data_IF_642964949219
#
_entry.id   IF_642964949219
#
_cell.length_a   1.000
_cell.length_b   1.000
_cell.length_c   1.000
_cell.angle_alpha   90.00
_cell.angle_beta   90.00
_cell.angle_gamma   90.00
#
_symmetry.space_group_name_H-M   'P 1'
#
loop_
_entity.id
_entity.type
_entity.pdbx_description
1 polymer ?
#
# COMPACT_ATOMS: atom_id res chain seq x y z
N UNK A 1 -9.79 -15.25 8.39
CA UNK A 1 -9.28 -16.17 9.72
C UNK A 1 -9.95 -15.58 10.67
N UNK A 2 -10.69 -16.56 11.78
CA UNK A 2 -11.54 -16.43 12.61
C UNK A 2 -10.86 -16.08 14.03
N UNK A 3 -11.82 -15.29 14.90
CA UNK A 3 -11.14 -14.50 15.95
C UNK A 3 -10.40 -14.97 16.80
N UNK A 4 -11.25 -16.28 16.98
CA UNK A 4 -10.15 -16.85 17.81
C UNK A 4 -9.22 -17.36 17.28
N UNK A 5 -9.14 -17.87 16.47
CA UNK A 5 -8.05 -18.43 15.89
C UNK A 5 -6.96 -17.32 16.13
N UNK A 6 -7.45 -16.07 15.59
CA UNK A 6 -6.01 -14.80 15.77
C UNK A 6 -5.83 -14.86 17.00
N UNK A 7 -6.95 -15.04 18.37
CA UNK A 7 -6.25 -14.56 19.65
C UNK A 7 -5.84 -15.98 20.21
N UNK A 8 -5.60 -17.06 19.69
CA UNK A 8 -4.79 -17.99 19.76
C UNK A 8 -3.52 -17.98 19.18
N UNK A 9 -2.93 -17.18 18.36
CA UNK A 9 -1.58 -16.76 17.72
C UNK A 9 -1.08 -15.58 18.31
N UNK A 10 -2.34 -14.96 18.81
CA UNK A 10 -1.78 -13.55 19.66
C UNK A 10 -1.28 -14.24 20.61
N UNK A 11 -1.54 -15.03 22.07
CA UNK A 11 -1.58 -15.69 23.06
C UNK A 11 -0.32 -16.73 22.95
N UNK A 12 -0.08 -16.60 21.83
CA UNK A 12 1.49 -17.64 21.57
C UNK A 12 2.55 -16.23 20.86
N UNK A 13 2.06 -15.28 21.15
CA UNK A 13 3.27 -14.17 20.93
C UNK A 13 3.25 -13.80 19.24
N UNK A 14 2.22 -14.04 18.61
CA UNK A 14 1.86 -12.80 17.53
C UNK A 14 2.09 -10.92 17.71
N UNK A 15 2.82 -10.82 16.85
CA UNK A 15 2.97 -9.02 17.24
C UNK A 15 2.78 -8.22 16.13
N UNK A 16 2.80 -8.74 15.42
CA UNK A 16 2.77 -8.05 13.64
C UNK A 16 2.09 -8.87 12.64
N UNK A 17 0.97 -8.92 11.70
CA UNK A 17 0.99 -9.47 10.45
C UNK A 17 1.17 -8.55 9.26
N UNK A 18 1.72 -9.19 8.51
CA UNK A 18 2.02 -8.85 6.63
C UNK A 18 0.71 -9.09 6.16
N UNK A 19 -0.23 -7.60 5.59
CA UNK A 19 -1.25 -8.06 5.21
C UNK A 19 -1.46 -7.38 3.68
N UNK A 20 -2.07 -8.21 2.69
CA UNK A 20 -1.61 -7.68 1.40
C UNK A 20 -3.44 -7.12 1.26
N UNK A 21 -3.60 -5.87 1.22
CA UNK A 21 -5.10 -5.86 1.00
C UNK A 21 -5.36 -5.30 -0.88
N UNK A 22 -4.02 -5.02 -1.52
CA UNK A 22 -3.77 -4.91 -2.34
C UNK A 22 -5.00 -3.52 -3.34
N UNK A 23 -5.91 -3.76 -2.92
CA UNK A 23 -7.00 -2.52 -3.30
C UNK A 23 -7.99 -1.89 -2.62
N UNK A 24 -8.67 -1.22 -2.39
CA UNK A 24 -9.95 -0.46 -1.61
C UNK A 24 -10.85 -0.98 -2.53
N UNK A 25 -10.86 -1.19 -3.83
CA UNK A 25 -11.64 -1.43 -4.44
C UNK A 25 -12.77 -2.83 -4.83
N UNK A 26 -13.58 -3.65 -5.18
CA UNK A 26 -13.81 -4.64 -4.81
C UNK A 26 -13.56 -5.28 -6.70
N UNK A 27 -14.37 -4.58 -7.32
CA UNK A 27 -13.86 -4.60 -8.58
C UNK A 27 -12.34 -5.05 -9.09
N UNK A 28 -11.40 -3.72 -8.71
CA UNK A 28 -10.17 -4.44 -9.04
C UNK A 28 -9.35 -5.38 -8.56
N UNK A 29 -9.87 -5.68 -7.19
CA UNK A 29 -9.79 -6.84 -6.41
C UNK A 29 -10.01 -8.29 -7.35
N UNK A 30 -11.23 -8.45 -7.80
CA UNK A 30 -12.09 -9.49 -9.03
C UNK A 30 -11.05 -9.31 -9.93
N UNK A 31 -10.69 -8.38 -10.67
CA UNK A 31 -9.56 -8.31 -11.75
C UNK A 31 -8.57 -9.28 -11.72
N UNK A 32 -8.06 -8.48 -10.40
CA UNK A 32 -6.51 -9.64 -10.05
C UNK A 32 -6.70 -11.04 -9.46
N UNK A 33 -7.84 -11.74 -9.49
CA UNK A 33 -8.29 -12.61 -8.51
C UNK A 33 -7.64 -12.76 -7.53
N UNK A 34 -7.83 -11.50 -6.60
CA UNK A 34 -7.19 -11.84 -5.42
C UNK A 34 -8.22 -12.68 -4.19
N UNK A 35 -9.46 -13.38 -4.01
CA UNK A 35 -10.03 -14.00 -4.12
C UNK A 35 -10.91 -13.29 -2.39
N UNK A 36 -10.45 -11.80 -1.78
CA UNK A 36 -10.36 -10.94 -0.78
C UNK A 36 -11.47 -10.55 -0.94
N UNK A 37 -12.38 -10.49 0.20
CA UNK A 37 -13.83 -8.98 -0.14
C UNK A 37 -13.38 -8.45 0.99
N UNK A 38 -13.86 -6.92 0.68
CA UNK A 38 -13.38 -5.25 1.65
C UNK A 38 -13.82 -6.06 3.05
N UNK A 39 -15.74 -6.23 2.82
CA UNK A 39 -15.87 -6.12 4.02
C UNK A 39 -15.09 -7.23 4.81
N UNK A 40 -14.85 -8.40 4.47
CA UNK A 40 -13.91 -9.26 5.26
C UNK A 40 -12.68 -8.73 5.73
N UNK A 41 -12.03 -8.08 4.95
CA UNK A 41 -10.37 -7.35 5.37
C UNK A 41 -11.10 -6.20 6.39
N UNK A 42 -11.67 -5.01 5.92
CA UNK A 42 -12.44 -5.02 7.49
C UNK A 42 -12.51 -5.28 8.50
N UNK A 43 -13.39 -6.35 8.76
CA UNK A 43 -13.45 -6.93 9.93
C UNK A 43 -12.30 -8.15 10.52
N UNK A 44 -11.87 -8.48 9.64
CA UNK A 44 -10.20 -9.32 10.06
C UNK A 44 -9.59 -8.12 10.66
N UNK A 45 -9.27 -6.86 9.90
CA UNK A 45 -8.67 -5.55 10.48
C UNK A 45 -9.26 -5.13 12.08
N UNK A 46 -10.31 -4.90 12.15
CA UNK A 46 -10.88 -4.73 13.43
C UNK A 46 -10.79 -5.62 14.65
N UNK A 47 -10.68 -6.91 14.38
CA UNK A 47 -10.03 -8.24 15.28
C UNK A 47 -8.97 -7.90 15.39
N UNK A 48 -7.74 -7.51 14.79
CA UNK A 48 -6.33 -7.65 14.99
C UNK A 48 -6.36 -6.01 15.87
N UNK A 49 -7.00 -5.40 15.42
CA UNK A 49 -7.03 -3.71 16.59
C UNK A 49 -7.35 -4.27 17.92
N UNK A 50 -8.66 -4.83 17.82
CA UNK A 50 -9.00 -5.38 19.45
C UNK A 50 -8.49 -6.17 20.28
N UNK A 51 -7.34 -7.46 19.50
CA UNK A 51 -6.21 -8.25 19.96
C UNK A 51 -5.08 -7.13 20.57
N UNK A 52 -4.89 -6.02 19.88
CA UNK A 52 -3.71 -5.63 19.82
C UNK A 52 -3.08 -6.29 18.91
N UNK A 53 -2.95 -6.63 17.75
CA UNK A 53 -2.11 -7.37 16.99
C UNK A 53 -1.85 -6.06 15.81
N UNK A 54 -0.64 -5.49 15.67
CA UNK A 54 -0.20 -4.79 14.77
C UNK A 54 -0.40 -5.65 13.19
N UNK A 55 -0.76 -4.44 12.33
CA UNK A 55 -0.60 -4.72 10.79
C UNK A 55 -0.06 -3.75 9.95
N UNK A 56 0.79 -4.48 9.07
CA UNK A 56 1.55 -3.97 7.82
C UNK A 56 0.99 -4.18 6.78
N UNK A 57 -0.24 -2.82 6.18
CA UNK A 57 -0.81 -3.11 5.04
C UNK A 57 0.30 -2.80 3.76
N UNK A 58 0.22 -3.35 2.89
CA UNK A 58 0.25 -3.51 1.40
C UNK A 58 -0.86 -3.23 0.54
N UNK A 59 -0.56 -2.11 -0.24
CA UNK A 59 -1.31 -2.22 -1.36
C UNK A 59 -0.47 -1.87 -2.65
N UNK A 60 -1.30 -1.64 -3.86
CA UNK A 60 -1.15 -1.88 -5.31
C UNK A 60 -1.35 -1.10 -5.94
N UNK A 61 -1.05 0.03 -6.66
CA UNK A 61 -1.39 1.28 -7.61
C UNK A 61 -1.24 0.50 -9.28
N UNK A 62 -2.10 1.05 -10.10
CA UNK A 62 -1.79 0.87 -11.29
C UNK A 62 -2.45 -0.49 -11.52
N UNK A 63 -3.00 -0.49 -11.17
CA UNK A 63 -4.11 -2.36 -11.29
C UNK A 63 -4.97 -2.23 -12.52
N UNK A 64 -4.84 -3.22 -13.10
CA UNK A 64 -5.73 -3.32 -14.37
C UNK A 64 -7.34 -2.84 -13.93
N UNK A 65 -8.01 -2.05 -14.92
CA UNK A 65 -9.44 -1.67 -14.59
C UNK A 65 -9.13 -0.02 -13.89
N UNK A 66 -7.94 -0.02 -13.29
CA UNK A 66 -8.20 0.85 -12.10
C UNK A 66 -8.10 2.57 -12.91
N UNK A 67 -8.94 3.10 -11.60
CA UNK A 67 -9.03 4.61 -12.39
C UNK A 67 -8.59 5.47 -11.19
N UNK A 68 -8.63 6.70 -10.98
CA UNK A 68 -8.66 7.91 -10.61
C UNK A 68 -9.33 7.71 -9.30
N UNK A 69 -10.58 7.38 -9.17
CA UNK A 69 -12.21 6.86 -8.62
C UNK A 69 -11.47 5.83 -7.39
N UNK A 70 -11.39 4.81 -7.79
CA UNK A 70 -10.89 3.60 -7.38
C UNK A 70 -9.38 3.71 -6.77
N UNK A 71 -8.49 4.60 -6.83
CA UNK A 71 -7.44 4.78 -6.83
C UNK A 71 -8.02 5.23 -4.96
N UNK A 72 -8.70 6.58 -5.50
CA UNK A 72 -9.32 7.53 -4.39
C UNK A 72 -9.87 6.33 -3.19
N UNK A 73 -11.32 5.12 -3.47
CA UNK A 73 -11.29 4.41 -3.13
C UNK A 73 -10.78 3.33 -2.01
N UNK A 74 -9.37 3.14 -2.80
CA UNK A 74 -8.61 2.66 -1.88
C UNK A 74 -7.81 3.44 -0.81
N UNK A 75 -7.28 4.47 -0.79
CA UNK A 75 -6.73 6.02 -0.44
C UNK A 75 -8.01 5.45 1.24
N UNK A 76 -8.88 5.85 0.64
CA UNK A 76 -10.21 5.89 1.81
C UNK A 76 -10.20 4.66 2.82
N UNK A 77 -10.27 3.51 1.64
CA UNK A 77 -10.27 2.14 2.62
C UNK A 77 -8.97 1.95 3.05
N UNK A 78 -7.99 2.47 3.20
CA UNK A 78 -6.66 2.06 3.70
C UNK A 78 -6.90 3.04 5.17
N UNK A 79 -7.22 4.09 5.29
CA UNK A 79 -7.35 5.37 6.31
C UNK A 79 -8.24 4.84 7.26
N UNK A 80 -9.09 4.35 6.64
CA UNK A 80 -10.82 3.47 7.38
C UNK A 80 -10.09 2.57 8.10
N UNK A 81 -9.58 1.24 7.49
CA UNK A 81 -9.08 0.09 8.34
C UNK A 81 -8.04 0.52 8.94
N UNK A 82 -7.31 1.55 8.90
CA UNK A 82 -6.19 2.50 9.46
C UNK A 82 -4.81 1.78 10.13
N UNK A 83 -4.33 0.35 9.36
CA UNK A 83 -3.05 -0.59 9.67
C UNK A 83 -2.34 0.47 10.12
N UNK A 84 -1.28 -0.26 11.27
CA UNK A 84 -0.17 0.42 11.96
C UNK A 84 0.67 1.51 10.92
N UNK A 85 1.36 -0.13 9.97
CA UNK A 85 2.12 1.09 9.22
C UNK A 85 1.67 0.51 7.39
N UNK A 86 1.60 1.32 6.61
CA UNK A 86 1.46 0.91 5.28
C UNK A 86 2.81 0.74 4.17
N UNK A 87 2.71 0.12 2.86
CA UNK A 87 3.39 -0.16 1.91
C UNK A 87 2.66 0.01 0.20
N UNK A 88 2.92 0.88 -0.27
CA UNK A 88 1.79 1.59 -2.02
C UNK A 88 3.15 1.24 -2.76
N UNK A 89 2.82 0.33 -3.49
CA UNK A 89 3.88 -0.51 -4.62
C UNK A 89 3.09 -0.01 -6.10
N UNK A 90 3.58 0.05 -6.93
CA UNK A 90 3.29 -0.10 -8.67
C UNK A 90 3.22 -1.46 -9.13
N UNK A 91 2.25 -1.58 -9.90
CA UNK A 91 2.11 -2.84 -10.49
C UNK A 91 2.89 -3.22 -11.57
N UNK A 92 3.94 -3.71 -11.57
CA UNK A 92 5.18 -4.58 -12.02
C UNK A 92 4.67 -5.55 -12.88
N UNK A 93 4.64 -5.31 -14.13
CA UNK A 93 4.40 -6.49 -15.78
C UNK A 93 5.51 -7.28 -15.41
N UNK A 94 5.59 -7.93 -14.94
CA UNK A 94 6.87 -9.12 -14.96
C UNK A 94 7.14 -9.89 -16.04
N UNK A 95 7.48 -10.26 -17.03
CA UNK A 95 7.39 -11.52 -18.31
C UNK A 95 7.74 -12.82 -17.59
N UNK A 96 6.51 -13.22 -18.60
CA UNK A 96 6.08 -14.56 -18.11
C UNK A 96 4.72 -14.27 -17.07
N UNK A 97 4.16 -13.40 -16.36
CA UNK A 97 2.57 -13.04 -15.71
C UNK A 97 1.86 -12.92 -16.89
N UNK A 98 0.70 -13.26 -16.55
CA UNK A 98 -0.90 -12.57 -17.15
C UNK A 98 -0.77 -11.60 -17.21
N UNK A 99 -0.28 -10.53 -16.12
CA UNK A 99 -0.22 -8.82 -16.02
C UNK A 99 0.84 -8.54 -17.93
N UNK A 100 2.07 -8.90 -17.45
CA UNK A 100 2.61 -8.96 -18.56
C UNK A 100 2.05 -8.63 -20.48
N UNK A 101 1.60 -10.34 -20.33
CA UNK A 101 0.84 -10.31 -21.75
C UNK A 101 -0.32 -9.53 -22.02
N UNK A 102 -0.90 -9.42 -20.81
CA UNK A 102 -2.41 -8.01 -21.12
C UNK A 102 -1.69 -6.79 -21.06
N UNK A 103 -1.06 -6.68 -20.76
CA UNK A 103 0.10 -4.76 -21.13
C UNK A 103 0.60 -5.10 -22.44
N UNK A 104 1.18 -6.21 -22.71
CA UNK A 104 1.21 -5.85 -24.42
C UNK A 104 0.08 -5.95 -25.02
N UNK A 105 -0.78 -6.99 -25.08
CA UNK A 105 -2.14 -7.80 -25.83
C UNK A 105 -2.60 -5.99 -25.86
N UNK A 106 -3.00 -5.23 -24.89
CA UNK A 106 -3.63 -3.65 -24.57
C UNK A 106 -2.83 -2.74 -25.22
N UNK A 107 -1.70 -2.78 -25.12
CA UNK A 107 -0.27 -1.71 -25.33
C UNK A 107 -0.28 -0.65 -24.08
N UNK A 108 -0.74 -1.13 -23.60
CA UNK A 108 -0.41 -0.63 -21.80
C UNK A 108 0.85 -0.22 -21.07
N UNK A 109 1.79 -1.42 -21.88
CA UNK A 109 3.73 -1.20 -21.22
C UNK A 109 3.94 0.02 -22.17
N UNK A 110 4.96 0.86 -22.09
CA UNK A 110 5.32 1.29 -22.71
C UNK A 110 6.78 1.01 -22.51
N UNK A 111 7.14 0.73 -23.65
CA UNK A 111 8.51 -0.12 -24.59
C UNK A 111 9.60 0.69 -23.89
N UNK A 112 9.63 1.86 -23.38
CA UNK A 112 10.85 2.78 -23.26
C UNK A 112 10.98 3.08 -22.00
N UNK A 113 9.94 2.07 -21.04
CA UNK A 113 10.02 1.96 -19.43
C UNK A 113 9.82 0.94 -19.57
N UNK A 114 10.38 0.10 -20.12
CA UNK A 114 10.29 -1.40 -19.64
C UNK A 114 11.11 -1.35 -18.16
N UNK A 115 12.10 -0.50 -17.76
CA UNK A 115 12.58 -0.91 -16.60
C UNK A 115 11.44 -0.89 -15.14
N UNK A 116 11.75 -1.65 -14.03
CA UNK A 116 10.36 -1.69 -13.09
C UNK A 116 10.75 -1.20 -12.01
N UNK A 117 12.27 -0.62 -11.96
CA UNK A 117 13.17 0.05 -10.99
C UNK A 117 14.23 1.41 -11.68
N UNK A 118 14.11 2.53 -11.23
CA UNK A 118 15.01 3.63 -11.94
C UNK A 118 16.92 3.27 -11.57
N UNK A 119 17.67 3.58 -11.75
CA UNK A 119 19.09 4.07 -11.87
C UNK A 119 18.90 3.87 -9.91
N UNK A 120 18.01 4.86 -9.19
CA UNK A 120 18.51 5.18 -7.48
C UNK A 120 17.30 3.66 -6.79
N UNK A 121 17.06 2.64 -7.90
CA UNK A 121 15.76 1.97 -6.95
C UNK A 121 14.97 2.14 -6.60
N UNK A 122 13.86 3.08 -7.08
CA UNK A 122 12.79 3.59 -6.70
C UNK A 122 12.22 2.74 -8.38
N UNK A 123 10.71 2.34 -7.34
CA UNK A 123 9.88 1.31 -8.82
C UNK A 123 9.27 2.37 -9.22
N UNK A 124 9.32 2.28 -10.65
CA UNK A 124 8.84 3.30 -11.86
C UNK A 124 6.99 2.89 -12.26
N UNK A 125 6.31 3.43 -12.48
CA UNK A 125 4.94 2.98 -13.21
C UNK A 125 5.24 2.54 -14.05
N UNK A 126 5.49 1.00 -14.98
CA UNK A 126 5.49 1.10 -16.66
C UNK A 126 4.58 0.79 -17.20
N UNK A 127 3.00 0.98 -16.83
CA UNK A 127 2.05 0.26 -16.70
C UNK A 127 1.80 2.08 -17.18
N UNK A 128 0.56 1.94 -18.31
CA UNK A 128 -0.07 3.58 -18.85
C UNK A 128 -1.53 2.92 -19.34
N UNK A 129 -2.48 3.51 -18.62
CA UNK A 129 -4.10 2.93 -19.29
C UNK A 129 -4.45 4.03 -20.37
N UNK A 130 -4.88 4.32 -20.98
CA UNK A 130 -6.05 5.48 -22.05
C UNK A 130 -6.48 6.61 -20.46
N UNK A 131 -7.10 6.40 -19.92
CA UNK A 131 -7.47 7.18 -18.92
C UNK A 131 -6.61 7.24 -17.22
N UNK A 132 -5.23 6.51 -17.24
CA UNK A 132 -4.99 6.88 -16.18
C UNK A 132 -3.23 6.66 -17.02
N UNK A 133 -2.44 7.70 -17.20
CA UNK A 133 -1.27 8.09 -16.87
C UNK A 133 0.00 7.53 -16.19
N UNK A 134 1.09 6.85 -16.08
CA UNK A 134 2.09 6.65 -15.49
C UNK A 134 2.20 7.40 -14.47
N UNK A 135 2.56 8.74 -15.07
CA UNK A 135 3.07 9.61 -14.11
C UNK A 135 1.68 10.11 -12.63
N UNK A 136 0.59 9.80 -13.55
CA UNK A 136 -1.10 10.01 -12.51
C UNK A 136 -0.88 8.90 -11.63
N UNK A 137 -0.13 7.63 -12.17
CA UNK A 137 -0.26 6.79 -11.18
C UNK A 137 0.79 6.50 -10.20
N UNK A 138 2.03 6.84 -10.83
CA UNK A 138 3.14 7.31 -9.42
C UNK A 138 2.83 8.47 -9.06
N UNK A 139 2.12 9.61 -9.39
CA UNK A 139 1.69 10.57 -7.99
C UNK A 139 1.09 10.10 -7.40
N UNK A 140 0.06 9.22 -7.39
CA UNK A 140 -0.55 8.92 -6.54
C UNK A 140 -0.33 7.93 -5.17
N UNK A 141 1.27 7.35 -5.86
CA UNK A 141 1.79 6.88 -4.33
C UNK A 141 2.03 7.93 -3.50
N UNK A 142 2.95 9.16 -3.74
CA UNK A 142 2.41 10.00 -3.03
C UNK A 142 1.82 10.92 -1.99
N UNK A 143 0.52 10.64 -2.69
CA UNK A 143 -0.92 11.33 -2.26
C UNK A 143 -1.45 10.37 -0.98
N UNK A 144 -1.21 9.03 -1.80
CA UNK A 144 -1.25 7.84 -0.61
C UNK A 144 -1.02 8.26 0.80
N UNK A 145 0.38 8.04 0.53
CA UNK A 145 1.32 8.47 1.81
C UNK A 145 0.86 9.50 3.03
N UNK A 146 0.83 10.47 2.06
CA UNK A 146 0.20 11.66 2.74
C UNK A 146 -0.71 11.72 3.27
N UNK A 147 -1.74 11.34 2.46
CA UNK A 147 -3.04 11.33 3.18
C UNK A 147 -3.43 9.82 4.26
N UNK A 148 -2.57 9.01 3.76
CA UNK A 148 -2.73 8.46 5.08
C UNK A 148 -1.91 8.63 7.08
N UNK A 149 -0.92 9.12 6.48
CA UNK A 149 0.07 9.86 7.44
C UNK A 149 0.38 10.91 7.96
N UNK A 150 -0.30 11.78 7.59
CA UNK A 150 -0.58 13.20 7.90
C UNK A 150 -2.07 13.47 8.71
N UNK A 151 -2.56 12.24 8.71
CA UNK A 151 -4.35 12.74 9.16
C UNK A 151 -3.59 12.89 10.93
N UNK A 152 -4.36 13.37 11.69
CA UNK A 152 -4.15 14.10 13.29
C UNK A 152 -4.02 12.71 14.12
N UNK A 153 -5.31 12.00 14.07
CA UNK A 153 -5.09 10.80 14.40
C UNK A 153 -3.53 10.26 14.37
N UNK A 154 -3.47 9.68 13.24
CA UNK A 154 -2.29 9.20 12.73
C UNK A 154 -1.23 10.03 13.66
N UNK A 155 -1.18 10.88 13.52
CA UNK A 155 0.28 11.63 14.16
C UNK A 155 0.13 11.65 15.42
N UNK A 156 -0.82 11.76 16.10
CA UNK A 156 -1.17 11.82 17.76
C UNK A 156 -0.66 9.86 18.08
N UNK A 157 -1.07 9.20 17.38
CA UNK A 157 -0.54 8.06 17.27
C UNK A 157 0.88 7.52 17.75
N UNK A 158 1.45 7.94 16.56
CA UNK A 158 2.89 8.32 16.01
C UNK A 158 3.97 8.48 17.43
N UNK A 159 3.10 9.93 17.72
CA UNK A 159 3.57 10.81 18.97
C UNK A 159 3.56 9.89 20.32
N UNK A 160 2.76 9.17 20.59
CA UNK A 160 2.31 8.73 21.51
C UNK A 160 2.92 7.43 21.91
N UNK A 161 3.12 6.48 20.68
CA UNK A 161 4.50 5.52 20.68
C UNK A 161 5.97 6.38 20.99
N UNK A 162 6.27 7.22 20.55
CA UNK A 162 7.60 8.10 20.82
C UNK A 162 7.69 8.25 22.05
N UNK A 163 6.60 8.84 22.76
CA UNK A 163 6.75 9.22 24.04
C UNK A 163 6.81 8.23 25.18
N UNK A 164 6.13 7.21 25.03
CA UNK A 164 6.09 6.32 25.94
C UNK A 164 7.50 5.17 26.07
N UNK A 165 8.48 5.60 25.00
CA UNK A 165 9.80 4.75 25.16
C UNK A 165 10.80 5.15 24.31
N UNK A 166 12.12 5.99 24.90
CA UNK A 166 13.24 6.65 24.17
C UNK A 166 13.38 5.95 23.05
N UNK A 167 13.54 4.43 22.53
CA UNK A 167 13.93 3.47 22.14
C UNK A 167 12.77 3.57 20.41
N UNK A 168 11.62 3.72 21.18
CA UNK A 168 10.51 3.83 20.12
C UNK A 168 10.98 5.49 19.20
N UNK A 169 10.95 6.61 20.00
CA UNK A 169 11.48 8.16 19.54
C UNK A 169 12.61 7.74 18.37
N UNK A 170 13.43 6.97 19.14
CA UNK A 170 14.47 6.93 17.70
C UNK A 170 14.67 6.23 16.74
N UNK A 171 13.76 5.50 16.71
CA UNK A 171 12.88 4.63 15.92
C UNK A 171 12.58 5.15 14.81
N UNK A 172 11.21 5.70 15.30
CA UNK A 172 10.51 6.51 14.65
C UNK A 172 10.78 7.91 14.36
N UNK A 173 11.64 8.56 14.43
CA UNK A 173 12.55 9.35 13.78
C UNK A 173 13.21 9.26 13.03
N UNK A 174 14.00 8.21 12.98
CA UNK A 174 14.92 7.64 11.54
C UNK A 174 13.85 6.81 10.60
N UNK A 175 13.26 6.59 10.94
CA UNK A 175 11.45 6.01 9.47
C UNK A 175 11.12 7.26 9.32
N UNK A 176 10.96 8.21 10.13
CA UNK A 176 10.48 9.44 9.48
C UNK A 176 11.73 10.25 8.47
N UNK A 177 12.34 10.19 9.32
CA UNK A 177 14.07 10.46 8.25
C UNK A 177 13.97 9.92 6.86
N UNK A 178 14.19 8.39 7.01
CA UNK A 178 13.84 7.39 5.82
C UNK A 178 12.52 7.70 4.82
N UNK A 179 11.30 8.19 5.41
CA UNK A 179 10.49 8.78 4.39
C UNK A 179 10.51 10.32 4.10
N UNK A 180 10.78 10.80 4.74
CA UNK A 180 11.24 11.98 3.99
C UNK A 180 12.12 11.98 2.53
N UNK A 181 13.12 11.38 2.74
CA UNK A 181 14.26 11.23 2.10
C UNK A 181 13.76 10.21 0.65
N UNK A 182 12.94 9.19 0.80
CA UNK A 182 12.00 8.81 -0.01
C UNK A 182 10.87 9.45 -1.09
N UNK A 183 10.25 10.03 -0.11
CA UNK A 183 9.61 11.46 -0.84
C UNK A 183 10.78 12.44 -1.77
N UNK A 184 11.31 12.87 -1.17
CA UNK A 184 12.70 13.93 -1.95
C UNK A 184 12.96 13.13 -3.14
N UNK A 185 13.33 11.88 -3.11
CA UNK A 185 14.06 11.13 -3.65
C UNK A 185 12.85 11.01 -5.70
N UNK A 186 11.78 10.35 -4.76
CA UNK A 186 10.54 10.05 -5.62
C UNK A 186 10.39 11.72 -6.85
N UNK A 187 9.93 13.01 -5.98
CA UNK A 187 10.59 14.31 -6.91
C UNK A 187 11.27 14.59 -7.96
N UNK A 188 12.73 14.10 -7.65
CA UNK A 188 13.49 13.92 -8.37
C UNK A 188 13.27 12.64 -9.83
N UNK A 189 12.69 11.79 -9.39
CA UNK A 189 12.61 10.91 -10.47
C UNK A 189 11.39 11.28 -11.33
N UNK A 190 10.37 12.21 -10.93
CA UNK A 190 9.15 12.51 -11.27
C UNK A 190 9.41 13.72 -12.89
#
# INVERSE_FOLDING_TARGET
MPYESLKKLKDGGLRLLLVGYESGNQQILHNIKKGMRIEVARRFTQDCHDLGVKIHGTFILGLPGETKETIEETITFATEINPHTIQVSLAAPYPGTHLYQQALDNGWLDASHAELVDEHGIQVAPLAYPHLSHTEIFDNVETFYKRFYFRAPKIASIVGEMVRSPQMMKRRLREGMEFFQFLRERHKAA
#
